data_IF_278656290173
#
_entry.id   IF_278656290173
#
_cell.length_a   1.000
_cell.length_b   1.000
_cell.length_c   1.000
_cell.angle_alpha   90.00
_cell.angle_beta   90.00
_cell.angle_gamma   90.00
#
_symmetry.space_group_name_H-M   'P 1'
#
loop_
_entity.id
_entity.type
_entity.pdbx_description
1 polymer ?
#
# COMPACT_ATOMS: atom_id res chain seq x y z
N UNK A 1 0.06 -3.51 17.57
CA UNK A 1 -0.19 -3.56 16.24
C UNK A 1 0.22 -2.90 15.74
N UNK A 2 1.32 -2.46 14.62
CA UNK A 2 2.10 -1.68 13.77
C UNK A 2 2.18 -1.85 12.91
N UNK A 3 1.06 -0.97 11.41
CA UNK A 3 1.29 -1.44 9.92
C UNK A 3 1.98 -0.52 9.00
N UNK A 4 3.20 -0.72 9.23
CA UNK A 4 4.37 -0.05 7.77
C UNK A 4 4.06 -0.36 6.42
N UNK A 5 3.51 0.95 5.98
CA UNK A 5 3.31 1.05 4.60
C UNK A 5 4.38 1.77 3.30
N UNK A 6 4.86 1.37 2.71
CA UNK A 6 6.37 2.05 1.88
C UNK A 6 5.43 2.12 0.53
N UNK A 7 5.33 3.56 -0.14
CA UNK A 7 5.41 3.67 -1.06
C UNK A 7 6.55 3.39 -2.27
N UNK A 8 6.48 2.50 -3.21
CA UNK A 8 7.68 1.49 -4.08
C UNK A 8 7.80 2.57 -5.44
N UNK A 9 6.59 2.94 -5.69
CA UNK A 9 6.11 3.25 -7.30
C UNK A 9 4.90 4.56 -7.13
N UNK A 10 5.24 5.31 -7.83
CA UNK A 10 4.03 6.93 -8.04
C UNK A 10 4.00 6.54 -9.66
N UNK A 11 2.86 6.37 -10.21
CA UNK A 11 2.82 6.90 -11.85
C UNK A 11 1.62 7.25 -12.24
N UNK A 12 1.22 9.15 -12.28
CA UNK A 12 -0.21 9.02 -12.79
C UNK A 12 -0.74 8.79 -11.15
N UNK A 13 -1.95 8.03 -12.06
CA UNK A 13 -2.93 7.70 -10.93
C UNK A 13 -2.66 6.45 -10.29
N UNK A 14 -2.05 5.63 -10.50
CA UNK A 14 -1.69 4.33 -9.74
C UNK A 14 -0.27 4.16 -8.91
N UNK A 15 -0.50 3.52 -8.01
CA UNK A 15 0.46 3.14 -6.78
C UNK A 15 0.52 2.16 -6.49
N UNK A 16 1.93 1.94 -6.29
CA UNK A 16 2.96 0.46 -5.57
C UNK A 16 3.04 0.62 -3.99
N UNK A 17 2.61 -0.15 -3.08
CA UNK A 17 3.12 -0.42 -1.73
C UNK A 17 3.47 -1.57 -1.19
N UNK A 18 4.47 -1.77 -0.54
CA UNK A 18 4.88 -2.30 0.44
C UNK A 18 4.28 -2.41 1.43
N UNK A 19 3.35 -3.15 2.02
CA UNK A 19 3.42 -3.13 3.53
C UNK A 19 3.45 -4.69 4.19
N UNK A 20 3.69 -4.32 5.64
CA UNK A 20 3.71 -5.35 6.51
C UNK A 20 3.11 -4.90 8.16
N UNK A 21 2.71 -6.19 9.18
CA UNK A 21 1.98 -6.07 10.11
C UNK A 21 2.82 -6.60 11.21
N UNK A 22 3.14 -6.16 12.28
CA UNK A 22 3.93 -6.19 13.58
C UNK A 22 3.28 -6.33 14.67
N UNK A 23 3.26 -7.68 15.43
CA UNK A 23 2.85 -7.86 16.60
C UNK A 23 3.66 -8.15 17.39
N UNK A 24 4.32 -7.20 18.91
CA UNK A 24 5.09 -7.19 19.69
C UNK A 24 6.51 -7.52 18.89
N UNK A 25 6.69 -6.48 17.54
CA UNK A 25 7.94 -6.83 16.99
C UNK A 25 8.15 -8.03 15.60
N UNK A 26 7.39 -8.88 16.24
CA UNK A 26 7.29 -9.93 14.96
C UNK A 26 6.46 -9.56 13.88
N UNK A 27 6.80 -9.69 12.46
CA UNK A 27 5.80 -9.53 11.59
C UNK A 27 5.57 -11.03 11.42
N UNK A 28 4.07 -10.58 11.11
CA UNK A 28 2.89 -11.04 11.05
C UNK A 28 2.31 -11.62 9.59
N UNK A 29 2.42 -10.57 9.02
CA UNK A 29 1.85 -10.56 7.32
C UNK A 29 2.45 -9.47 6.95
N UNK A 30 2.99 -9.71 5.26
CA UNK A 30 3.26 -8.70 4.54
C UNK A 30 2.40 -9.15 3.15
N UNK A 31 2.32 -7.76 2.27
CA UNK A 31 1.83 -7.78 0.97
C UNK A 31 2.14 -6.34 0.32
N UNK A 32 1.80 -6.79 -1.37
CA UNK A 32 1.86 -5.73 -2.16
C UNK A 32 0.88 -5.41 -2.55
N UNK A 33 0.37 -3.84 -2.42
CA UNK A 33 -0.66 -3.54 -2.84
C UNK A 33 -0.63 -2.41 -4.13
N UNK A 34 -2.11 -2.59 -4.82
CA UNK A 34 -1.46 -1.60 -6.12
C UNK A 34 -3.05 -0.99 -5.69
N UNK A 35 -2.75 0.49 -5.62
CA UNK A 35 -3.92 1.05 -5.89
C UNK A 35 -3.74 2.42 -6.95
N UNK A 36 -5.05 2.57 -7.06
CA UNK A 36 -5.39 3.93 -8.20
C UNK A 36 -6.78 4.78 -7.80
N UNK A 37 -5.84 5.51 -8.10
CA UNK A 37 -6.92 6.83 -8.04
C UNK A 37 -8.01 7.60 -9.42
N UNK A 38 -9.48 7.22 -9.00
CA UNK A 38 -9.99 7.49 -10.56
C UNK A 38 -10.60 8.99 -10.33
N UNK A 39 -10.54 9.79 -11.09
CA UNK A 39 -11.31 10.89 -11.26
C UNK A 39 -12.50 10.66 -11.30
N UNK A 40 -13.48 11.63 -11.06
CA UNK A 40 -14.95 11.62 -10.65
C UNK A 40 -15.96 11.89 -11.76
N UNK A 41 -14.92 12.27 -12.31
CA UNK A 41 -15.83 12.30 -14.22
C UNK A 41 -15.35 11.53 -15.18
N UNK A 42 -14.38 10.31 -15.15
CA UNK A 42 -14.67 9.37 -15.96
C UNK A 42 -15.90 8.38 -16.23
N UNK A 43 -16.80 9.00 -16.56
CA UNK A 43 -18.27 8.25 -17.11
C UNK A 43 -17.98 8.05 -19.30
#
# INVERSE_FOLDING_TARGET
>A
MIIDVNLIQSKKDVYKFDASCKVDDIIVCSAELLGAIRDKNDT
#
